data_IF_400099427250
#
_entry.id   IF_400099427250
#
_cell.length_a   1.000
_cell.length_b   1.000
_cell.length_c   1.000
_cell.angle_alpha   90.00
_cell.angle_beta   90.00
_cell.angle_gamma   90.00
#
_symmetry.space_group_name_H-M   'P 1'
#
loop_
_entity.id
_entity.type
_entity.pdbx_description
1 polymer ?
#
# COMPACT_ATOMS: atom_id res chain seq x y z
N UNK A 1 3.26 95.74 14.31
CA UNK A 1 2.95 94.46 14.07
C UNK A 1 3.37 93.89 15.40
N UNK A 2 2.05 93.47 16.27
CA UNK A 2 1.92 93.04 17.22
C UNK A 2 2.20 91.22 17.64
N UNK A 3 2.77 91.48 18.59
CA UNK A 3 2.98 90.59 20.15
C UNK A 3 1.90 89.48 20.37
N UNK A 4 2.12 88.32 20.60
CA UNK A 4 2.04 87.37 21.58
C UNK A 4 0.98 86.84 22.09
N UNK A 5 0.30 85.86 22.04
CA UNK A 5 -0.80 84.72 22.94
C UNK A 5 -1.04 83.49 23.02
N UNK A 6 -0.27 83.19 24.52
CA UNK A 6 -0.39 81.76 24.75
C UNK A 6 -1.99 81.57 24.72
N UNK A 7 -2.79 79.86 24.42
CA UNK A 7 -3.53 80.03 25.86
C UNK A 7 -3.59 78.17 25.23
N UNK A 8 -3.37 77.25 26.21
CA UNK A 8 -4.27 75.82 26.01
C UNK A 8 -5.84 76.11 26.12
N UNK A 9 -6.20 75.17 25.46
CA UNK A 9 -7.41 74.13 25.67
C UNK A 9 -7.61 73.04 25.32
N UNK A 10 -7.73 72.14 26.18
CA UNK A 10 -8.11 70.81 26.51
C UNK A 10 -9.63 70.68 24.92
N UNK A 11 -9.45 69.52 24.32
CA UNK A 11 -10.99 69.00 24.27
C UNK A 11 -10.43 67.76 23.91
N UNK A 12 -10.95 66.67 24.42
CA UNK A 12 -10.51 65.19 24.36
C UNK A 12 -11.08 64.78 22.84
N UNK A 13 -10.45 64.49 22.07
CA UNK A 13 -11.23 63.17 20.56
C UNK A 13 -9.93 61.94 21.20
N UNK A 14 -11.52 60.87 21.35
CA UNK A 14 -10.99 59.73 21.84
C UNK A 14 -10.29 58.85 20.55
N UNK A 15 -9.20 58.33 20.80
CA UNK A 15 -8.67 57.52 19.96
C UNK A 15 -9.38 56.43 19.21
N UNK A 16 -9.24 56.13 17.83
CA UNK A 16 -9.18 54.92 17.21
C UNK A 16 -7.87 54.66 16.34
N UNK A 17 -7.14 53.99 17.35
CA UNK A 17 -5.99 53.35 16.81
C UNK A 17 -6.46 52.23 16.32
N UNK A 18 -6.69 52.23 14.89
CA UNK A 18 -6.75 51.04 14.60
C UNK A 18 -5.84 50.01 14.44
N UNK A 19 -6.16 49.04 15.54
CA UNK A 19 -5.15 47.76 16.13
C UNK A 19 -5.78 46.79 14.32
N UNK A 20 -4.20 46.76 13.62
CA UNK A 20 -4.17 46.29 12.43
C UNK A 20 -4.37 44.89 13.41
N UNK A 21 -5.95 43.82 13.14
CA UNK A 21 -5.65 42.76 13.61
C UNK A 21 -4.75 41.56 13.25
N UNK A 22 -4.23 40.76 14.04
CA UNK A 22 -3.30 39.74 13.30
C UNK A 22 -4.31 39.33 12.16
N UNK A 23 -3.55 39.08 11.08
CA UNK A 23 -4.06 37.94 10.02
C UNK A 23 -4.77 37.05 10.74
N UNK A 24 -5.70 37.02 10.40
CA UNK A 24 -5.93 34.94 11.05
C UNK A 24 -5.22 34.07 10.57
N UNK A 25 -4.44 33.56 11.13
CA UNK A 25 -4.37 32.09 11.42
C UNK A 25 -5.19 31.47 10.66
N UNK A 26 -5.16 31.12 9.88
CA UNK A 26 -6.27 29.80 9.08
C UNK A 26 -5.43 28.40 10.25
N UNK A 27 -6.44 28.26 10.45
CA UNK A 27 -6.41 27.08 11.61
C UNK A 27 -5.88 25.89 10.80
N UNK A 28 -5.09 25.43 9.79
CA UNK A 28 -4.74 24.42 9.06
C UNK A 28 -4.03 23.72 10.02
N UNK A 29 -4.59 22.21 10.00
CA UNK A 29 -4.33 20.97 10.47
C UNK A 29 -2.32 20.89 10.78
N UNK A 30 -1.80 20.47 11.77
CA UNK A 30 -0.44 20.03 11.84
C UNK A 30 -0.54 18.84 11.03
N UNK A 31 1.30 18.56 10.54
CA UNK A 31 1.07 17.32 10.11
C UNK A 31 0.53 15.97 10.25
N UNK A 32 0.80 16.07 11.79
CA UNK A 32 0.85 15.24 12.88
C UNK A 32 -1.07 15.02 12.69
N UNK A 33 -1.50 15.77 13.18
CA UNK A 33 -3.36 16.02 12.81
C UNK A 33 -3.69 15.37 11.95
N UNK A 34 -2.97 15.94 10.95
CA UNK A 34 -3.49 15.58 9.57
C UNK A 34 -3.63 13.67 9.36
N UNK A 35 -1.76 13.48 9.32
CA UNK A 35 -1.75 12.20 9.23
C UNK A 35 -2.45 11.39 10.39
N UNK A 36 -3.04 11.75 11.32
CA UNK A 36 -3.98 10.96 12.10
C UNK A 36 -5.35 11.13 11.51
N UNK A 37 -5.46 12.16 11.17
CA UNK A 37 -7.29 12.05 10.37
C UNK A 37 -7.12 10.81 9.43
N UNK A 38 -6.74 11.02 8.47
CA UNK A 38 -6.22 10.52 7.16
C UNK A 38 -6.03 8.92 7.77
N UNK A 39 -5.17 8.74 8.45
CA UNK A 39 -4.91 7.02 9.08
C UNK A 39 -5.82 6.77 9.25
N UNK A 40 -6.84 7.62 10.66
CA UNK A 40 -8.05 6.85 11.17
C UNK A 40 -9.14 6.67 10.31
N UNK A 41 -9.33 7.43 9.12
CA UNK A 41 -10.30 7.19 8.09
C UNK A 41 -10.11 6.00 7.09
N UNK A 42 -8.95 6.07 6.60
CA UNK A 42 -8.14 4.71 5.48
C UNK A 42 -8.64 3.41 6.65
N UNK A 43 -7.84 3.55 7.89
CA UNK A 43 -8.50 2.80 8.86
C UNK A 43 -9.69 2.00 9.00
N UNK A 44 -11.15 3.10 8.82
CA UNK A 44 -12.19 2.90 8.70
C UNK A 44 -13.14 1.86 7.40
N UNK A 45 -11.56 1.82 6.39
CA UNK A 45 -12.46 1.01 5.38
C UNK A 45 -12.60 -0.57 5.69
N UNK A 46 -11.28 -0.78 6.41
CA UNK A 46 -10.68 -2.29 6.61
C UNK A 46 -11.70 -2.21 8.17
N UNK A 47 -12.31 -1.65 8.76
CA UNK A 47 -12.91 -1.27 10.52
C UNK A 47 -14.47 -1.78 10.09
N UNK A 48 -15.28 -0.76 9.57
CA UNK A 48 -16.19 -0.33 9.16
C UNK A 48 -16.69 -1.22 7.78
N UNK A 49 -16.02 -0.67 6.67
CA UNK A 49 -16.29 -1.29 5.62
C UNK A 49 -16.29 -2.48 4.93
N UNK A 50 -15.26 -3.61 5.79
CA UNK A 50 -14.93 -4.90 5.53
C UNK A 50 -16.68 -5.61 5.13
N UNK A 51 -16.23 -6.95 4.77
CA UNK A 51 -17.23 -7.74 4.20
C UNK A 51 -17.64 -8.49 5.73
N UNK A 52 -19.12 -8.06 5.89
CA UNK A 52 -19.57 -9.06 7.24
C UNK A 52 -19.30 -10.27 7.64
N UNK A 53 -19.65 -11.36 6.94
CA UNK A 53 -19.05 -12.55 7.29
C UNK A 53 -17.72 -12.88 7.97
N UNK A 54 -16.95 -12.74 6.73
CA UNK A 54 -15.51 -13.09 6.66
C UNK A 54 -15.13 -11.74 7.44
N UNK A 55 -15.09 -10.42 7.54
CA UNK A 55 -14.46 -9.30 8.70
C UNK A 55 -12.91 -9.27 7.21
N UNK A 56 -13.01 -9.53 6.61
CA UNK A 56 -11.68 -8.92 4.94
C UNK A 56 -12.54 -8.23 4.67
N UNK A 57 -11.44 -7.34 3.83
CA UNK A 57 -11.37 -6.48 2.98
C UNK A 57 -12.30 -6.58 1.38
N UNK A 58 -13.31 -6.42 1.27
CA UNK A 58 -14.16 -6.13 -0.13
C UNK A 58 -12.82 -5.23 -0.80
N UNK A 59 -13.15 -5.72 -2.49
CA UNK A 59 -11.88 -5.79 -2.71
C UNK A 59 -12.72 -3.99 -3.84
N UNK A 60 -13.73 -3.62 -3.19
CA UNK A 60 -14.31 -2.44 -3.54
C UNK A 60 -15.53 -1.44 -2.96
N UNK A 61 -15.21 -0.56 -2.56
CA UNK A 61 -16.37 -0.19 -1.72
C UNK A 61 -17.11 1.25 -3.32
N UNK A 62 -18.36 1.27 -3.19
CA UNK A 62 -18.70 2.17 -4.05
C UNK A 62 -19.76 2.87 -3.40
N UNK A 63 -19.84 4.16 -2.78
CA UNK A 63 -20.48 5.38 -2.37
C UNK A 63 -21.64 5.16 -2.73
N UNK A 64 -22.09 4.74 -4.06
CA UNK A 64 -23.35 5.65 -4.72
C UNK A 64 -24.30 4.25 -4.98
N UNK A 65 -23.78 2.99 -4.29
CA UNK A 65 -24.32 1.81 -3.92
C UNK A 65 -24.66 1.03 -5.37
N UNK A 66 -23.75 1.05 -6.57
CA UNK A 66 -23.88 0.67 -7.94
C UNK A 66 -22.42 0.12 -7.93
N UNK A 67 -22.78 -0.92 -8.65
CA UNK A 67 -21.51 -2.24 -8.50
C UNK A 67 -21.94 -2.82 -9.80
N UNK A 68 -21.54 -2.35 -10.98
CA UNK A 68 -21.75 -2.79 -12.66
C UNK A 68 -21.56 -4.56 -12.32
N UNK A 69 -20.53 -5.30 -11.17
CA UNK A 69 -20.45 -6.38 -11.37
C UNK A 69 -21.07 -7.12 -10.53
N UNK A 70 -21.84 -6.66 -9.57
CA UNK A 70 -22.75 -7.36 -8.74
C UNK A 70 -21.70 -7.73 -7.12
N UNK A 71 -20.79 -7.47 -6.95
CA UNK A 71 -19.40 -7.67 -6.12
C UNK A 71 -19.34 -7.36 -5.08
N UNK A 72 -20.02 -6.32 -4.68
CA UNK A 72 -20.10 -5.69 -3.08
C UNK A 72 -19.43 -6.54 -2.26
N UNK A 73 -19.93 -8.00 -2.54
CA UNK A 73 -19.69 -8.88 -1.30
C UNK A 73 -18.15 -9.66 -1.70
N UNK A 74 -17.70 -9.17 -2.58
CA UNK A 74 -16.55 -9.64 -2.72
C UNK A 74 -15.02 -9.19 -2.62
N UNK A 75 -14.57 -10.17 -1.55
CA UNK A 75 -13.06 -9.82 -0.78
C UNK A 75 -12.09 -10.51 -1.88
N UNK A 76 -10.95 -9.61 -1.50
CA UNK A 76 -9.49 -9.68 -2.09
C UNK A 76 -8.77 -10.43 -1.28
N UNK A 77 -7.67 -11.65 -1.39
CA UNK A 77 -6.89 -11.88 -0.69
C UNK A 77 -5.84 -10.69 -0.32
N UNK A 78 -5.10 -10.25 -1.07
CA UNK A 78 -3.84 -8.79 -0.68
C UNK A 78 -4.42 -8.03 -0.24
N UNK A 79 -5.58 -7.21 -1.23
CA UNK A 79 -6.31 -6.26 -0.49
C UNK A 79 -6.24 -6.16 1.07
N UNK A 80 -6.54 -7.96 1.41
CA UNK A 80 -7.18 -8.37 3.05
C UNK A 80 -5.56 -8.12 4.05
N UNK A 81 -4.64 -8.84 3.32
CA UNK A 81 -3.51 -8.12 3.98
C UNK A 81 -3.25 -6.88 4.11
N UNK A 82 -3.23 -6.01 3.49
CA UNK A 82 -3.23 -4.60 3.86
C UNK A 82 -3.64 -4.43 4.97
N UNK A 83 -4.93 -4.26 4.78
CA UNK A 83 -6.55 -4.60 5.58
C UNK A 83 -6.13 -4.95 7.18
N UNK A 84 -5.45 -6.11 7.18
CA UNK A 84 -4.73 -6.61 8.10
C UNK A 84 -3.70 -5.79 8.89
N UNK A 85 -2.51 -5.61 8.49
CA UNK A 85 -1.31 -4.39 8.72
C UNK A 85 -2.11 -3.32 9.21
N UNK A 86 -3.26 -3.00 8.71
CA UNK A 86 -3.97 -1.63 9.06
C UNK A 86 -4.73 -1.55 10.18
N UNK A 87 -5.39 -2.89 10.61
CA UNK A 87 -6.09 -3.60 11.46
C UNK A 87 -4.73 -3.23 13.34
N UNK A 88 -3.98 -4.00 13.05
CA UNK A 88 -2.57 -3.74 13.72
C UNK A 88 -2.14 -2.33 14.12
N UNK A 89 -1.87 -1.45 13.15
CA UNK A 89 -2.17 -0.02 13.51
C UNK A 89 -2.87 0.38 13.77
N UNK A 90 -4.29 0.40 13.69
CA UNK A 90 -5.24 0.52 14.64
C UNK A 90 -5.58 0.13 16.26
N UNK A 91 -4.84 -0.61 16.11
CA UNK A 91 -4.88 -1.64 17.85
C UNK A 91 -3.81 -0.49 18.40
N UNK A 92 -2.20 -0.45 17.74
CA UNK A 92 -1.67 0.47 18.50
C UNK A 92 -2.21 1.60 18.56
N UNK A 93 -2.49 2.27 17.88
CA UNK A 93 -3.16 3.82 17.90
C UNK A 93 -4.36 4.00 19.13
N UNK A 94 -5.15 2.26 19.40
CA UNK A 94 -6.18 2.36 20.43
C UNK A 94 -7.62 3.48 19.57
N UNK A 95 -7.73 3.11 18.15
CA UNK A 95 -8.67 3.38 17.39
C UNK A 95 -9.77 2.06 18.04
N UNK A 96 -9.68 0.92 18.28
CA UNK A 96 -10.45 -0.04 18.72
C UNK A 96 -9.22 -0.51 19.83
N UNK A 97 -10.04 -0.77 20.94
CA UNK A 97 -9.46 -1.53 21.99
C UNK A 97 -8.80 -3.17 21.33
N UNK A 98 -7.78 -3.85 21.77
CA UNK A 98 -7.01 -5.03 21.84
C UNK A 98 -8.14 -5.97 21.52
N UNK A 99 -8.79 -5.99 22.57
CA UNK A 99 -10.12 -7.63 22.45
C UNK A 99 -10.67 -7.36 21.31
N UNK A 100 -11.20 -6.12 21.24
CA UNK A 100 -12.19 -5.94 19.13
C UNK A 100 -11.20 -6.22 18.28
N UNK A 101 -9.84 -5.62 18.43
CA UNK A 101 -8.81 -6.13 17.28
C UNK A 101 -8.44 -8.00 17.14
N UNK A 102 -8.13 -8.31 18.46
CA UNK A 102 -8.09 -9.64 18.50
C UNK A 102 -9.45 -10.36 18.36
N UNK A 103 -10.64 -10.23 18.45
CA UNK A 103 -12.13 -10.70 17.62
C UNK A 103 -11.94 -10.47 15.76
N UNK A 104 -11.79 -9.36 15.59
CA UNK A 104 -11.84 -8.97 14.33
C UNK A 104 -11.02 -10.12 13.76
N UNK A 105 -9.16 -10.19 14.06
CA UNK A 105 -8.43 -11.16 14.00
C UNK A 105 -9.41 -12.86 13.51
N UNK A 106 -9.42 -13.07 14.50
CA UNK A 106 -10.38 -14.30 14.81
C UNK A 106 -11.33 -14.68 13.59
N UNK A 107 -12.25 -13.83 13.81
CA UNK A 107 -13.25 -14.25 12.50
C UNK A 107 -12.08 -14.18 10.73
N UNK A 108 -11.33 -13.06 10.81
CA UNK A 108 -10.49 -13.38 9.66
C UNK A 108 -9.91 -14.64 9.53
N UNK A 109 -8.84 -14.94 10.91
CA UNK A 109 -8.60 -16.62 10.75
C UNK A 109 -9.35 -17.70 10.67
N UNK A 110 -10.71 -17.37 10.76
CA UNK A 110 -11.38 -18.61 10.53
C UNK A 110 -12.05 -18.65 9.59
N UNK A 111 -12.65 -17.72 8.91
CA UNK A 111 -12.69 -17.54 7.51
C UNK A 111 -11.43 -18.13 6.61
N UNK A 112 -10.32 -17.43 6.49
CA UNK A 112 -9.53 -18.28 5.73
C UNK A 112 -9.08 -19.65 5.81
N UNK A 113 -9.50 -20.12 7.36
CA UNK A 113 -9.20 -21.69 7.19
C UNK A 113 -9.95 -22.47 6.86
N UNK A 114 -11.16 -22.00 6.18
CA UNK A 114 -12.28 -23.29 5.74
C UNK A 114 -12.88 -21.74 3.95
N UNK A 115 -12.62 -20.88 3.72
CA UNK A 115 -12.28 -20.28 2.06
C UNK A 115 -11.27 -21.71 1.20
N UNK A 116 -11.66 -21.36 0.53
CA UNK A 116 -10.85 -22.16 -1.18
C UNK A 116 -9.42 -22.18 -0.96
N UNK A 117 -8.73 -22.88 -0.98
CA UNK A 117 -7.47 -22.94 -1.29
C UNK A 117 -7.13 -23.96 -2.53
N UNK A 118 -6.03 -23.40 -3.03
CA UNK A 118 -5.12 -24.87 -3.91
C UNK A 118 -3.87 -24.84 -3.71
N UNK A 119 -3.47 -25.86 -3.32
CA UNK A 119 -2.30 -25.89 -2.55
C UNK A 119 -1.43 -25.24 -1.75
N UNK A 120 -2.90 -25.00 -1.01
CA UNK A 120 -2.41 -23.56 0.58
C UNK A 120 -2.50 -22.87 0.25
N UNK A 121 -1.95 -22.27 -1.02
CA UNK A 121 -2.08 -20.69 -1.85
C UNK A 121 -3.59 -20.46 -1.84
N UNK A 122 -4.29 -18.42 -2.05
CA UNK A 122 -5.38 -18.55 -1.92
C UNK A 122 -5.75 -17.88 -3.51
N UNK A 123 -7.16 -17.97 -3.84
CA UNK A 123 -7.20 -17.14 -4.94
C UNK A 123 -7.27 -15.61 -4.74
N UNK A 124 -7.19 -14.81 -5.73
CA UNK A 124 -7.02 -13.29 -5.69
C UNK A 124 -8.73 -12.85 -5.00
N UNK A 125 -9.57 -13.34 -5.33
CA UNK A 125 -10.72 -13.40 -4.62
C UNK A 125 -11.37 -14.51 -4.42
N UNK A 126 -12.29 -13.91 -3.05
CA UNK A 126 -13.63 -15.17 -2.70
C UNK A 126 -14.98 -14.04 -2.80
N UNK A 127 -15.94 -15.11 -2.65
CA UNK A 127 -17.21 -14.15 -2.11
C UNK A 127 -17.20 -14.10 -0.67
N UNK A 128 -17.33 -13.06 0.02
CA UNK A 128 -17.27 -13.26 1.18
C UNK A 128 -17.70 -13.85 2.45
N UNK A 129 -18.93 -14.29 1.89
CA UNK A 129 -20.66 -14.79 1.88
C UNK A 129 -20.52 -16.23 2.75
N UNK A 130 -19.26 -16.85 1.64
CA UNK A 130 -18.68 -18.52 1.05
C UNK A 130 -17.76 -19.17 1.41
N UNK A 131 -16.74 -18.19 1.44
CA UNK A 131 -15.47 -18.27 1.24
C UNK A 131 -14.97 -19.55 -0.13
N UNK A 132 -15.88 -19.50 -1.11
CA UNK A 132 -15.66 -19.90 -2.14
C UNK A 132 -15.22 -18.61 -3.25
N UNK A 133 -14.05 -19.15 -3.98
CA UNK A 133 -13.19 -18.86 -5.51
C UNK A 133 -14.22 -17.68 -6.19
N UNK A 134 -14.23 -16.13 -6.05
CA UNK A 134 -14.32 -16.12 -7.40
C UNK A 134 -13.38 -15.97 -8.55
N UNK A 135 -13.53 -16.21 -9.66
CA UNK A 135 -12.62 -15.98 -10.87
C UNK A 135 -12.30 -14.41 -11.39
N UNK A 136 -11.44 -14.47 -11.14
CA UNK A 136 -10.37 -13.27 -11.68
C UNK A 136 -10.38 -12.88 -13.13
N UNK A 137 -10.89 -13.73 -13.82
CA UNK A 137 -11.00 -13.85 -15.39
C UNK A 137 -11.17 -15.53 -15.73
N UNK A 138 -11.52 -15.91 -16.48
CA UNK A 138 -11.97 -17.30 -16.84
C UNK A 138 -10.95 -18.59 -16.49
N UNK A 139 -9.62 -18.38 -16.53
CA UNK A 139 -8.93 -19.14 -16.00
C UNK A 139 -7.74 -19.11 -14.82
N UNK A 140 -8.18 -17.79 -14.41
CA UNK A 140 -7.76 -17.62 -13.32
C UNK A 140 -8.96 -17.93 -12.13
N UNK A 141 -8.56 -19.07 -12.28
CA UNK A 141 -9.61 -19.45 -10.91
C UNK A 141 -9.31 -20.55 -9.61
N UNK A 142 -7.60 -20.29 -9.42
CA UNK A 142 -7.25 -21.07 -8.46
C UNK A 142 -6.80 -20.31 -7.42
N UNK A 143 -5.33 -20.68 -7.21
CA UNK A 143 -4.60 -20.17 -6.35
C UNK A 143 -3.37 -18.93 -7.24
N UNK A 144 -3.41 -17.89 -6.84
CA UNK A 144 -2.76 -16.58 -6.83
C UNK A 144 -1.91 -16.58 -5.55
N UNK A 145 -0.74 -16.90 -5.95
CA UNK A 145 0.65 -16.78 -5.39
C UNK A 145 1.18 -15.44 -4.86
N UNK A 146 0.92 -14.62 -5.68
CA UNK A 146 1.47 -13.08 -5.48
C UNK A 146 0.31 -12.40 -4.48
N UNK A 147 -0.63 -12.61 -4.50
CA UNK A 147 -1.82 -11.96 -3.33
C UNK A 147 -1.79 -13.01 -2.21
N UNK A 148 -1.47 -14.39 -2.33
CA UNK A 148 -1.16 -15.31 -1.28
C UNK A 148 0.17 -14.40 -0.51
N UNK A 149 1.08 -13.72 -0.96
CA UNK A 149 2.03 -13.59 -0.42
C UNK A 149 2.11 -12.06 0.15
N UNK A 150 0.88 -11.37 -0.28
CA UNK A 150 0.87 -10.25 0.26
C UNK A 150 -0.11 -10.63 1.62
N UNK A 151 -1.12 -11.46 1.84
CA UNK A 151 -1.54 -12.01 2.68
C UNK A 151 -0.90 -12.66 3.78
N UNK A 152 0.07 -13.39 3.59
CA UNK A 152 0.93 -13.53 4.25
C UNK A 152 2.19 -12.91 4.81
N UNK A 153 2.23 -11.88 4.25
CA UNK A 153 3.05 -10.79 4.72
C UNK A 153 2.00 -10.20 5.91
N UNK A 154 1.29 -10.12 6.05
CA UNK A 154 0.27 -9.77 6.97
C UNK A 154 0.45 -10.50 8.06
N UNK A 155 -0.33 -11.37 7.68
CA UNK A 155 -0.45 -12.63 8.79
C UNK A 155 1.10 -12.83 9.32
N UNK A 156 1.61 -13.11 8.99
CA UNK A 156 3.44 -12.90 9.56
C UNK A 156 3.70 -12.25 10.98
N UNK A 157 2.94 -10.72 10.92
CA UNK A 157 2.95 -9.47 11.75
C UNK A 157 2.15 -9.83 12.41
N UNK A 158 0.69 -10.23 12.33
CA UNK A 158 0.01 -10.33 13.52
C UNK A 158 0.09 -11.55 14.36
N UNK A 159 1.24 -12.78 13.95
CA UNK A 159 1.49 -13.67 14.16
C UNK A 159 2.41 -12.93 15.51
N UNK A 160 3.58 -11.99 14.48
CA UNK A 160 4.81 -11.63 15.67
C UNK A 160 4.02 -10.84 17.01
N UNK A 161 3.06 -10.19 16.56
CA UNK A 161 2.20 -8.96 17.62
C UNK A 161 1.85 -9.99 18.80
N UNK A 162 1.14 -11.37 18.35
CA UNK A 162 0.61 -11.77 19.32
C UNK A 162 1.71 -13.08 20.29
N UNK A 163 2.47 -13.36 19.58
CA UNK A 163 3.20 -14.33 20.05
C UNK A 163 3.72 -14.85 21.60
N UNK A 164 3.86 -13.25 22.21
CA UNK A 164 4.15 -13.35 23.58
C UNK A 164 2.88 -12.55 24.30
N UNK A 165 1.35 -12.62 24.13
CA UNK A 165 0.50 -12.30 24.54
C UNK A 165 -0.63 -13.07 25.05
N UNK A 166 -1.93 -12.73 25.26
CA UNK A 166 -2.42 -13.65 26.21
C UNK A 166 -2.52 -14.58 25.95
N UNK A 167 -3.10 -15.88 26.55
CA UNK A 167 -3.64 -17.40 25.98
C UNK A 167 -4.30 -17.64 24.31
N UNK A 168 -5.06 -16.50 24.33
CA UNK A 168 -6.28 -16.18 23.47
C UNK A 168 -5.45 -15.97 22.29
N UNK A 169 -4.32 -14.95 22.29
CA UNK A 169 -3.86 -14.22 21.27
C UNK A 169 -2.83 -15.28 20.96
N UNK A 170 -1.79 -15.83 21.68
CA UNK A 170 -0.97 -17.07 21.62
C UNK A 170 -1.89 -18.19 20.65
N UNK A 171 -2.60 -18.61 21.16
CA UNK A 171 -3.65 -19.42 20.13
C UNK A 171 -3.87 -19.04 18.66
N UNK A 172 -4.74 -17.84 18.36
CA UNK A 172 -4.63 -16.95 17.03
C UNK A 172 -3.46 -17.53 16.68
N UNK A 173 -2.47 -16.78 17.07
CA UNK A 173 -0.89 -16.75 16.40
C UNK A 173 -0.53 -18.36 15.92
N UNK A 174 -0.75 -19.09 16.79
CA UNK A 174 -0.90 -20.99 16.45
C UNK A 174 -1.15 -21.47 15.29
N UNK A 175 -2.12 -20.83 15.32
CA UNK A 175 -3.39 -20.63 13.75
C UNK A 175 -2.40 -20.22 12.71
N UNK A 176 -2.39 -19.00 12.82
CA UNK A 176 -1.90 -17.78 11.72
C UNK A 176 -0.25 -19.08 11.08
N UNK A 177 0.92 -19.25 12.43
CA UNK A 177 1.69 -20.58 11.84
C UNK A 177 1.13 -21.46 11.15
N UNK A 178 0.15 -22.40 11.15
CA UNK A 178 -0.51 -23.50 10.37
C UNK A 178 -0.83 -23.02 9.41
N UNK A 179 -1.46 -21.75 9.07
CA UNK A 179 -2.05 -21.28 7.66
C UNK A 179 -0.73 -20.76 6.65
N UNK A 180 0.10 -20.51 7.44
CA UNK A 180 1.92 -19.81 6.96
C UNK A 180 2.47 -21.35 6.13
N UNK A 181 2.37 -22.21 6.87
CA UNK A 181 3.51 -23.68 6.93
C UNK A 181 2.38 -24.09 5.83
N UNK A 182 1.19 -24.10 5.66
CA UNK A 182 0.40 -24.99 4.28
C UNK A 182 0.23 -24.59 3.15
N UNK A 183 1.00 -23.34 2.98
CA UNK A 183 1.07 -22.53 1.92
C UNK A 183 2.22 -23.41 1.13
N UNK A 184 2.29 -23.99 -0.15
CA UNK A 184 3.12 -24.90 -0.72
C UNK A 184 4.06 -23.89 -1.60
N UNK A 185 4.78 -23.16 -1.71
CA UNK A 185 5.38 -22.36 -2.49
C UNK A 185 6.36 -23.07 -3.58
N UNK A 186 6.61 -24.27 -2.82
CA UNK A 186 7.49 -25.26 -4.20
C UNK A 186 6.84 -25.64 -4.74
N UNK A 187 5.69 -25.92 -4.82
CA UNK A 187 4.26 -26.48 -5.81
C UNK A 187 4.14 -25.77 -7.17
N UNK A 188 4.28 -24.25 -6.44
CA UNK A 188 3.94 -23.53 -7.68
C UNK A 188 5.39 -23.12 -8.89
N UNK A 189 6.67 -23.90 -7.95
CA UNK A 189 7.78 -23.82 -9.77
C UNK A 189 7.53 -24.64 -10.97
N UNK A 190 6.22 -25.22 -10.90
CA UNK A 190 5.68 -25.94 -12.24
C UNK A 190 6.87 -27.19 -12.56
N UNK A 191 6.94 -27.80 -12.06
CA UNK A 191 7.67 -28.92 -12.03
C UNK A 191 9.52 -29.03 -11.58
N UNK A 192 9.49 -27.82 -10.45
CA UNK A 192 10.86 -27.62 -10.38
C UNK A 192 11.48 -26.81 -10.87
N UNK A 193 10.82 -25.84 -11.69
CA UNK A 193 11.46 -25.12 -12.30
C UNK A 193 12.57 -24.08 -11.23
N UNK A 194 13.31 -23.33 -11.63
CA UNK A 194 13.85 -22.17 -11.45
C UNK A 194 13.27 -20.79 -11.33
N UNK A 195 11.69 -20.75 -10.99
CA UNK A 195 10.76 -19.46 -11.32
C UNK A 195 9.47 -19.69 -10.59
N UNK A 196 9.44 -18.85 -9.70
CA UNK A 196 7.66 -19.03 -9.47
C UNK A 196 6.42 -18.57 -10.31
N UNK A 197 5.71 -19.65 -10.52
CA UNK A 197 4.34 -19.00 -11.46
C UNK A 197 3.67 -18.12 -10.21
N UNK A 198 2.76 -17.36 -10.45
CA UNK A 198 1.84 -16.19 -10.57
C UNK A 198 0.61 -17.39 -9.73
N UNK A 199 -0.14 -18.24 -11.30
CA UNK A 199 -1.30 -18.81 -10.87
C UNK A 199 -1.60 -20.09 -11.29
N UNK A 200 -2.12 -20.98 -10.23
CA UNK A 200 -2.27 -22.22 -10.94
C UNK A 200 -3.75 -22.81 -10.73
N UNK A 201 -4.42 -23.76 -11.70
CA UNK A 201 -6.08 -24.06 -11.40
C UNK A 201 -5.87 -25.52 -11.29
N UNK A 202 -6.85 -25.85 -10.33
CA UNK A 202 -7.72 -27.77 -10.68
C UNK A 202 -8.04 -27.41 -12.06
N UNK A 203 -8.57 -26.63 -12.82
CA UNK A 203 -8.97 -27.39 -13.85
C UNK A 203 -8.09 -26.62 -14.98
N UNK A 204 -7.39 -25.56 -15.08
CA UNK A 204 -6.75 -24.97 -15.99
C UNK A 204 -5.12 -25.35 -15.90
N UNK A 205 -5.09 -25.70 -14.63
CA UNK A 205 -3.11 -26.28 -14.63
C UNK A 205 -2.63 -25.08 -14.64
N UNK A 206 -1.61 -24.98 -15.65
CA UNK A 206 -0.83 -23.85 -15.81
C UNK A 206 -0.95 -23.05 -16.71
N UNK A 207 -2.65 -22.90 -17.30
CA UNK A 207 -2.76 -22.34 -18.56
C UNK A 207 -2.46 -21.03 -18.44
N UNK A 208 -2.26 -20.47 -17.75
CA UNK A 208 -2.27 -18.56 -17.12
C UNK A 208 -0.88 -18.39 -17.68
N UNK A 209 0.16 -19.60 -17.35
CA UNK A 209 1.60 -19.45 -18.20
C UNK A 209 2.26 -18.63 -17.52
N UNK A 210 2.36 -17.48 -16.66
CA UNK A 210 2.70 -16.36 -15.74
C UNK A 210 3.93 -16.27 -14.76
N UNK A 211 4.92 -16.54 -15.38
CA UNK A 211 6.44 -17.23 -14.52
C UNK A 211 6.86 -15.64 -14.16
N UNK A 212 6.96 -15.32 -13.18
CA UNK A 212 7.32 -13.96 -12.53
C UNK A 212 8.80 -13.46 -12.38
N UNK A 213 8.91 -12.62 -13.33
CA UNK A 213 10.35 -12.22 -13.49
C UNK A 213 10.45 -11.41 -13.02
N UNK A 214 11.74 -10.31 -12.44
CA UNK A 214 11.56 -8.75 -11.78
C UNK A 214 12.24 -8.15 -12.58
N UNK A 215 12.15 -6.39 -12.67
CA UNK A 215 11.92 -6.09 -11.28
C UNK A 215 9.86 -5.59 -11.25
N UNK A 216 8.85 -5.80 -10.48
CA UNK A 216 8.02 -5.49 -10.66
C UNK A 216 7.17 -5.46 -8.95
N UNK A 217 6.40 -5.45 -8.61
CA UNK A 217 5.91 -5.65 -7.58
C UNK A 217 5.54 -7.12 -6.42
N UNK A 218 6.34 -7.82 -6.98
CA UNK A 218 6.27 -9.29 -6.61
C UNK A 218 7.74 -9.64 -5.95
N UNK A 219 8.30 -9.06 -5.32
CA UNK A 219 9.13 -9.40 -4.56
C UNK A 219 9.39 -10.01 -3.40
N UNK A 220 8.22 -9.83 -2.56
CA UNK A 220 7.74 -10.17 -0.48
C UNK A 220 7.51 -11.69 -1.26
N UNK A 221 7.19 -12.25 -3.04
CA UNK A 221 6.31 -13.21 -2.84
C UNK A 221 7.56 -14.50 -2.79
N UNK A 222 8.77 -14.17 -3.41
CA UNK A 222 10.02 -14.81 -3.78
C UNK A 222 10.70 -14.73 -2.36
N UNK A 223 11.04 -13.69 -1.68
CA UNK A 223 11.30 -13.61 0.12
C UNK A 223 10.66 -15.05 0.75
N UNK A 224 9.44 -14.36 0.80
CA UNK A 224 8.64 -15.80 1.65
C UNK A 224 8.19 -16.96 0.67
N UNK A 225 8.46 -17.05 -0.38
CA UNK A 225 9.23 -18.81 -0.61
C UNK A 225 10.39 -19.29 -0.19
N UNK A 226 11.39 -18.71 -0.21
CA UNK A 226 12.73 -18.83 0.86
C UNK A 226 12.62 -19.21 1.84
N UNK A 227 11.66 -18.22 2.88
CA UNK A 227 11.21 -17.98 4.12
C UNK A 227 10.73 -19.45 4.45
N UNK A 228 9.68 -19.95 3.52
CA UNK A 228 9.06 -21.03 4.17
C UNK A 228 9.53 -22.20 4.91
N UNK A 229 9.31 -22.66 5.72
CA UNK A 229 10.03 -24.11 6.57
C UNK A 229 9.50 -25.31 6.16
N UNK A 230 8.63 -25.16 5.15
CA UNK A 230 7.59 -26.44 4.99
C UNK A 230 7.76 -26.89 3.48
N UNK A 231 7.46 -25.80 2.73
CA UNK A 231 7.85 -25.99 1.22
C UNK A 231 8.06 -24.35 0.69
N UNK A 232 9.75 -24.71 1.56
CA UNK A 232 10.57 -24.03 0.73
C UNK A 232 10.99 -23.77 -0.21
N UNK A 233 11.81 -22.70 -1.30
CA UNK A 233 12.18 -22.99 -2.74
C UNK A 233 13.37 -23.10 -2.30
N UNK A 234 14.77 -23.48 -3.62
CA UNK A 234 15.90 -23.37 -3.10
C UNK A 234 16.31 -21.79 -3.84
N UNK A 235 17.44 -21.03 -3.57
CA UNK A 235 17.57 -19.81 -3.95
C UNK A 235 17.73 -19.32 -5.29
N UNK A 236 18.04 -20.65 -6.13
CA UNK A 236 18.30 -21.01 -7.15
C UNK A 236 16.98 -20.45 -7.94
N UNK A 237 15.83 -20.58 -7.65
CA UNK A 237 14.77 -20.43 -8.13
C UNK A 237 14.57 -18.27 -7.66
N UNK A 238 15.28 -18.00 -7.05
CA UNK A 238 15.23 -16.28 -6.78
C UNK A 238 16.17 -15.83 -7.75
N UNK A 239 17.61 -16.44 -7.87
CA UNK A 239 18.75 -15.65 -8.69
C UNK A 239 18.60 -16.46 -10.33
N UNK A 240 17.77 -17.16 -10.65
CA UNK A 240 17.58 -17.52 -11.90
C UNK A 240 15.86 -17.36 -12.29
N UNK A 241 15.16 -17.28 -11.45
CA UNK A 241 13.88 -16.83 -11.83
C UNK A 241 13.32 -15.42 -11.76
N UNK A 242 13.21 -15.07 -10.78
CA UNK A 242 13.05 -13.44 -10.35
C UNK A 242 14.20 -12.42 -10.98
N UNK A 243 15.28 -12.37 -10.65
CA UNK A 243 16.38 -12.06 -10.80
C UNK A 243 17.16 -12.26 -12.32
N UNK A 244 16.55 -13.22 -12.86
CA UNK A 244 17.20 -13.84 -14.29
C UNK A 244 19.11 -14.01 -14.62
N UNK A 245 19.26 -14.44 -13.42
CA UNK A 245 20.85 -14.19 -13.61
C UNK A 245 21.15 -13.01 -13.98
N UNK A 246 21.06 -12.17 -12.89
CA UNK A 246 21.56 -10.37 -13.12
C UNK A 246 20.55 -9.84 -13.97
N UNK A 247 19.81 -10.21 -14.80
CA UNK A 247 19.42 -9.29 -15.88
C UNK A 247 18.16 -8.68 -15.47
N UNK A 248 18.06 -8.60 -13.74
CA UNK A 248 17.14 -7.50 -13.47
C UNK A 248 18.02 -6.48 -13.23
N UNK A 249 19.22 -6.47 -13.41
CA UNK A 249 20.13 -5.41 -13.19
C UNK A 249 20.19 -4.28 -14.29
N UNK A 250 19.92 -3.38 -14.89
CA UNK A 250 19.76 -2.69 -16.18
C UNK A 250 20.10 -0.94 -15.55
N UNK A 251 21.00 -0.28 -14.97
CA UNK A 251 21.02 0.66 -14.66
C UNK A 251 20.71 1.98 -15.65
N UNK A 252 19.81 2.80 -15.32
CA UNK A 252 19.38 3.16 -16.66
C UNK A 252 18.97 4.87 -16.23
N UNK A 253 18.40 5.62 -16.77
CA UNK A 253 17.30 7.09 -16.41
C UNK A 253 16.60 7.09 -16.79
N UNK A 254 15.22 7.83 -15.89
CA UNK A 254 14.29 8.22 -16.31
C UNK A 254 14.24 9.60 -15.47
N UNK A 255 13.35 10.52 -16.05
CA UNK A 255 13.06 12.10 -15.67
C UNK A 255 14.69 12.80 -14.78
N UNK A 256 15.79 11.97 -15.39
CA UNK A 256 17.33 12.79 -15.15
C UNK A 256 17.90 12.03 -13.68
N UNK A 257 16.67 11.07 -13.50
CA UNK A 257 17.00 10.10 -11.87
C UNK A 257 17.13 9.05 -12.59
N UNK A 258 18.20 8.45 -11.65
CA UNK A 258 19.12 7.29 -11.83
C UNK A 258 18.06 5.83 -11.25
N UNK A 259 17.63 4.66 -11.81
CA UNK A 259 16.84 3.46 -11.56
C UNK A 259 18.42 2.74 -11.99
N UNK A 260 18.22 1.67 -10.67
CA UNK A 260 19.12 0.26 -10.90
C UNK A 260 18.52 -0.81 -11.42
N UNK A 261 17.15 -1.09 -11.20
CA UNK A 261 16.61 -1.92 -11.81
C UNK A 261 16.24 -2.19 -12.77
N UNK A 262 16.18 -3.23 -13.75
CA UNK A 262 15.51 -3.45 -14.60
C UNK A 262 13.80 -3.31 -14.90
N UNK A 263 12.74 -2.69 -14.76
CA UNK A 263 11.39 -2.36 -14.79
C UNK A 263 10.56 -3.47 -15.65
N UNK A 264 9.83 -4.22 -15.36
CA UNK A 264 9.23 -5.11 -16.42
C UNK A 264 8.52 -4.27 -17.33
N UNK A 265 8.65 -4.13 -18.68
CA UNK A 265 8.14 -3.63 -19.90
C UNK A 265 7.72 -2.14 -19.92
N UNK A 266 8.44 -1.83 -19.08
CA UNK A 266 8.42 -0.28 -18.69
C UNK A 266 10.36 0.62 -18.62
N UNK A 267 10.30 1.55 -18.11
CA UNK A 267 11.67 2.33 -17.78
C UNK A 267 11.19 2.87 -16.57
N UNK A 268 10.05 3.03 -16.08
CA UNK A 268 9.82 3.05 -14.65
C UNK A 268 7.72 2.44 -14.70
N UNK A 269 7.83 1.98 -13.25
CA UNK A 269 6.84 1.42 -12.93
C UNK A 269 5.65 1.85 -12.75
N UNK A 270 4.52 2.13 -12.55
CA UNK A 270 3.34 2.49 -11.49
C UNK A 270 3.62 2.32 -10.26
N UNK A 271 3.58 3.21 -9.13
CA UNK A 271 4.47 3.71 -7.86
C UNK A 271 4.02 2.55 -7.25
N UNK A 272 2.98 1.62 -6.96
CA UNK A 272 2.45 0.72 -6.11
C UNK A 272 3.91 0.00 -6.14
N UNK A 273 4.59 -0.13 -7.18
CA UNK A 273 5.77 -1.31 -7.68
C UNK A 273 6.71 -1.00 -6.15
N UNK A 274 6.87 -0.02 -5.48
CA UNK A 274 7.84 1.09 -4.69
C UNK A 274 6.98 0.04 -2.93
N UNK A 275 6.43 -0.26 -3.46
CA UNK A 275 5.14 -0.01 -1.96
C UNK A 275 4.63 -1.53 -1.41
N UNK A 276 3.66 -2.32 -2.01
CA UNK A 276 3.16 -3.65 -2.03
C UNK A 276 4.37 -4.47 -1.21
N UNK A 277 5.05 -4.93 -1.62
CA UNK A 277 6.37 -5.96 -1.13
C UNK A 277 7.26 -5.18 -0.39
N UNK A 278 6.76 -3.84 0.39
CA UNK A 278 7.63 -3.16 1.53
C UNK A 278 6.58 -3.14 2.46
N UNK A 279 5.43 -3.40 3.15
CA UNK A 279 4.76 -2.86 4.08
C UNK A 279 4.91 -3.38 5.20
N UNK A 280 5.63 -4.43 5.10
CA UNK A 280 6.02 -5.20 6.29
C UNK A 280 7.84 -5.79 6.21
N UNK A 281 8.34 -6.09 4.50
CA UNK A 281 10.04 -6.13 4.52
C UNK A 281 10.05 -4.25 4.39
N UNK A 282 11.17 -4.07 5.64
CA UNK A 282 11.67 -2.82 6.01
C UNK A 282 13.01 -2.90 4.64
N UNK A 283 12.82 -1.75 3.88
CA UNK A 283 13.61 -1.49 2.41
C UNK A 283 15.30 -0.63 3.58
N UNK A 284 14.69 -0.34 4.86
CA UNK A 284 15.91 0.67 5.16
C UNK A 284 17.09 -0.14 5.18
N UNK A 285 17.99 -0.11 4.91
CA UNK A 285 18.96 -0.67 4.90
C UNK A 285 19.57 -2.06 4.17
N UNK A 286 18.28 -2.44 3.63
CA UNK A 286 18.06 -3.62 2.58
C UNK A 286 18.88 -3.46 1.62
N UNK A 287 19.73 -4.89 1.22
CA UNK A 287 20.31 -4.75 0.12
C UNK A 287 20.59 -5.91 -0.41
N UNK A 288 21.05 -6.54 -0.98
CA UNK A 288 21.70 -7.96 -1.80
C UNK A 288 22.42 -8.15 -2.92
N UNK A 289 22.56 -8.97 -3.81
CA UNK A 289 23.57 -9.11 -4.81
C UNK A 289 23.12 -8.02 -6.26
N UNK A 290 21.84 -7.98 -6.32
CA UNK A 290 21.36 -7.25 -7.18
C UNK A 290 20.94 -5.31 -7.13
N UNK A 291 20.78 -5.57 -5.80
CA UNK A 291 20.48 -4.10 -5.02
C UNK A 291 21.63 -3.37 -4.21
N UNK A 292 22.14 -2.41 -4.24
CA UNK A 292 22.66 -1.81 -3.32
C UNK A 292 22.29 -1.59 -1.95
N UNK A 293 20.95 -0.81 -2.29
CA UNK A 293 19.94 0.02 -1.02
C UNK A 293 18.76 0.17 -2.00
N UNK A 294 17.87 -1.15 -1.65
CA UNK A 294 16.40 -1.08 -1.89
C UNK A 294 16.05 -0.09 -1.80
N UNK A 295 16.02 1.27 -0.63
CA UNK A 295 15.08 2.20 -0.27
C UNK A 295 15.55 3.11 -0.77
N UNK A 296 16.61 3.37 -1.57
CA UNK A 296 17.18 4.36 -2.53
C UNK A 296 16.79 4.09 -4.03
N UNK A 297 16.48 2.77 -4.22
CA UNK A 297 15.65 2.33 -5.22
C UNK A 297 14.26 2.86 -5.42
N UNK A 298 13.31 2.65 -4.64
CA UNK A 298 12.28 2.98 -4.52
C UNK A 298 12.03 4.52 -4.33
N UNK A 299 12.56 5.06 -3.44
CA UNK A 299 12.70 6.35 -3.26
C UNK A 299 13.08 7.50 -4.81
N UNK A 300 14.00 6.26 -5.34
CA UNK A 300 14.05 7.72 -6.84
C UNK A 300 12.89 6.80 -7.61
N UNK A 301 12.36 5.90 -7.58
CA UNK A 301 10.66 5.20 -8.36
C UNK A 301 10.11 6.46 -8.29
N UNK A 302 9.81 6.52 -6.68
CA UNK A 302 9.03 7.89 -6.34
C UNK A 302 9.20 9.47 -6.65
N UNK A 303 10.18 9.75 -6.80
CA UNK A 303 11.30 10.73 -7.83
C UNK A 303 10.72 10.97 -9.03
N UNK A 304 11.06 9.92 -9.90
CA UNK A 304 10.61 9.69 -11.11
C UNK A 304 9.14 9.99 -11.46
N UNK A 305 8.15 9.48 -10.44
CA UNK A 305 7.33 9.64 -10.64
C UNK A 305 6.72 11.01 -10.33
N UNK A 306 6.78 11.85 -9.47
CA UNK A 306 6.89 13.13 -8.72
C UNK A 306 7.34 13.75 -10.55
N UNK A 307 8.19 13.78 -10.71
CA UNK A 307 9.03 14.64 -11.58
C UNK A 307 8.34 14.52 -12.80
N UNK A 308 7.85 13.46 -13.49
CA UNK A 308 6.82 13.41 -14.85
C UNK A 308 5.65 14.06 -14.23
N UNK A 309 5.21 13.96 -12.76
CA UNK A 309 3.89 14.86 -12.54
C UNK A 309 4.21 16.19 -12.79
N UNK A 310 5.41 16.58 -12.26
CA UNK A 310 5.55 18.34 -11.91
C UNK A 310 5.77 18.71 -13.67
N UNK A 311 6.65 18.02 -14.40
CA UNK A 311 6.90 18.71 -16.04
C UNK A 311 5.46 18.12 -16.59
N UNK A 312 4.75 17.68 -16.43
CA UNK A 312 3.43 17.53 -17.00
C UNK A 312 3.21 18.42 -18.15
N UNK A 313 3.57 16.58 -19.08
CA UNK A 313 3.93 16.98 -20.89
C UNK A 313 3.07 17.49 -21.20
N UNK A 314 1.56 16.42 -20.74
CA UNK A 314 0.14 16.53 -21.02
C UNK A 314 -0.56 17.03 -21.28
N UNK A 315 -0.02 18.61 -20.18
CA UNK A 315 -0.91 19.73 -20.10
C UNK A 315 -2.09 19.43 -18.95
N UNK A 316 -1.96 18.33 -18.37
CA UNK A 316 -3.42 18.06 -17.35
C UNK A 316 -3.57 19.02 -16.10
N UNK A 317 -4.55 19.21 -15.54
CA UNK A 317 -4.76 20.66 -15.04
C UNK A 317 -4.67 19.72 -13.51
N UNK A 318 -3.69 20.45 -12.68
CA UNK A 318 -3.65 19.95 -11.50
C UNK A 318 -2.88 19.44 -11.17
N UNK A 319 -1.94 19.16 -12.21
CA UNK A 319 -0.68 18.34 -12.28
C UNK A 319 0.53 18.86 -11.42
N UNK A 320 1.09 19.23 -10.27
CA UNK A 320 2.69 19.73 -9.99
C UNK A 320 2.68 19.23 -8.75
N UNK A 321 3.87 19.67 -8.03
CA UNK A 321 4.84 19.71 -6.79
C UNK A 321 3.25 19.25 -5.95
N UNK A 322 2.57 19.64 -5.74
CA UNK A 322 1.02 19.44 -4.94
C UNK A 322 0.21 18.94 -5.10
N UNK A 323 0.32 18.21 -6.11
CA UNK A 323 -0.19 17.13 -6.52
C UNK A 323 0.08 16.53 -7.74
N UNK A 324 0.52 14.99 -7.13
CA UNK A 324 1.46 13.77 -8.04
C UNK A 324 0.81 12.87 -7.45
N UNK A 325 1.45 11.45 -8.03
CA UNK A 325 1.29 10.27 -7.60
C UNK A 325 0.23 9.44 -9.15
N UNK A 326 1.33 8.46 -9.86
CA UNK A 326 0.81 8.39 -10.59
C UNK A 326 0.92 6.45 -10.55
N UNK A 327 0.13 5.38 -10.47
CA UNK A 327 -0.13 4.32 -9.65
C UNK A 327 -1.47 3.56 -10.61
N UNK A 328 -1.60 2.02 -10.61
CA UNK A 328 -2.87 1.65 -11.13
C UNK A 328 -3.67 1.71 -9.95
N UNK A 329 -5.11 2.11 -10.69
CA UNK A 329 -6.30 2.59 -9.93
C UNK A 329 -7.66 2.54 -10.54
N UNK A 330 -8.60 3.07 -10.53
CA UNK A 330 -10.07 3.27 -11.20
C UNK A 330 -9.16 4.39 -11.97
N UNK A 331 -9.81 4.49 -13.20
CA UNK A 331 -9.60 5.76 -14.31
C UNK A 331 -10.91 6.31 -14.91
N UNK A 332 -10.57 7.44 -15.30
CA UNK A 332 -11.59 8.04 -16.27
C UNK A 332 -12.82 6.59 -16.92
N UNK A 333 -12.36 6.02 -17.75
CA UNK A 333 -12.65 4.82 -18.28
C UNK A 333 -12.52 3.66 -18.15
N UNK A 334 -12.59 3.56 -16.62
CA UNK A 334 -12.38 1.69 -16.19
C UNK A 334 -11.31 1.89 -15.09
N UNK A 335 -10.23 0.84 -15.56
CA UNK A 335 -9.72 0.85 -14.55
C UNK A 335 -8.12 1.09 -15.21
N UNK A 336 -7.18 1.12 -14.48
CA UNK A 336 -5.51 1.41 -15.92
C UNK A 336 -4.11 1.45 -14.94
N UNK A 337 -3.53 1.19 -15.13
CA UNK A 337 -2.15 1.32 -14.55
C UNK A 337 -1.45 2.13 -15.21
N UNK A 338 -1.58 3.14 -14.38
CA UNK A 338 -1.49 4.81 -14.82
C UNK A 338 0.31 5.08 -14.26
N UNK A 339 1.45 5.32 -14.99
CA UNK A 339 2.37 4.76 -14.96
C UNK A 339 3.61 6.42 -15.11
N UNK A 340 5.02 6.94 -14.60
CA UNK A 340 5.15 8.05 -15.30
C UNK A 340 5.78 8.13 -16.42
N UNK A 341 5.03 7.85 -17.43
CA UNK A 341 5.58 8.32 -18.94
C UNK A 341 3.59 8.54 -20.09
N UNK A 342 4.20 9.19 -21.03
CA UNK A 342 3.13 9.55 -21.70
C UNK A 342 1.96 9.07 -22.51
N UNK A 343 2.11 7.68 -22.47
CA UNK A 343 1.30 6.60 -23.11
C UNK A 343 0.79 6.40 -21.93
N UNK A 344 1.08 6.11 -20.50
CA UNK A 344 0.26 5.25 -19.31
C UNK A 344 -0.25 6.19 -18.96
N UNK A 345 0.54 7.35 -18.66
CA UNK A 345 -0.80 8.59 -18.06
C UNK A 345 -1.71 9.46 -18.47
N UNK A 346 -3.25 8.93 -18.19
CA UNK A 346 -4.18 9.41 -18.23
C UNK A 346 -5.26 10.54 -17.59
N UNK A 347 -4.24 11.16 -16.87
CA UNK A 347 -4.46 12.90 -16.34
C UNK A 347 -5.24 12.03 -15.53
N UNK A 348 -5.40 11.23 -14.70
CA UNK A 348 -5.37 11.11 -13.25
C UNK A 348 -4.36 10.65 -12.17
N UNK A 349 -4.53 11.19 -10.88
CA UNK A 349 -3.76 11.09 -9.86
C UNK A 349 -4.36 10.31 -8.82
N UNK A 350 -3.77 9.40 -8.26
CA UNK A 350 -4.26 8.37 -6.98
C UNK A 350 -3.42 8.40 -6.09
N UNK A 351 -4.39 9.13 -5.06
CA UNK A 351 -3.64 9.30 -4.01
C UNK A 351 -2.92 8.33 -3.25
N UNK A 352 -3.16 7.44 -3.94
CA UNK A 352 -2.50 6.17 -2.77
C UNK A 352 -0.91 5.97 -3.35
N UNK A 353 -0.82 6.87 -4.85
CA UNK A 353 0.98 6.53 -5.27
C UNK A 353 1.53 7.68 -4.39
N UNK A 354 1.26 8.66 -4.11
CA UNK A 354 2.10 10.05 -3.10
C UNK A 354 2.27 9.39 -1.71
N UNK A 355 1.11 9.00 -1.26
CA UNK A 355 0.48 8.72 0.56
C UNK A 355 1.52 7.78 0.94
N UNK A 356 1.38 6.75 0.20
CA UNK A 356 2.19 5.15 0.26
C UNK A 356 3.45 5.37 0.15
N UNK A 357 4.07 6.46 -0.21
CA UNK A 357 5.72 6.94 -0.51
C UNK A 357 5.92 7.71 0.54
N UNK A 358 5.71 7.95 1.49
CA UNK A 358 5.98 9.00 2.52
C UNK A 358 6.70 8.45 3.16
N UNK A 359 7.40 7.14 3.11
CA UNK A 359 8.40 6.90 3.63
C UNK A 359 9.71 7.05 3.25
N UNK A 360 9.47 6.88 2.04
CA UNK A 360 10.54 7.79 0.88
C UNK A 360 10.77 9.10 0.55
N UNK A 361 9.69 10.15 0.78
CA UNK A 361 9.71 11.41 -0.09
C UNK A 361 8.54 11.83 1.29
N UNK A 362 9.01 12.17 2.60
CA UNK A 362 7.56 12.55 4.03
C UNK A 362 7.75 14.15 3.07
N UNK A 363 8.55 15.17 3.32
CA UNK A 363 7.79 16.41 3.17
C UNK A 363 6.85 16.59 1.17
N UNK A 364 7.55 15.35 0.33
CA UNK A 364 6.43 15.83 -1.10
C UNK A 364 5.08 15.30 -0.73
N UNK A 365 5.17 13.71 -0.36
CA UNK A 365 3.50 13.10 0.32
C UNK A 365 3.08 13.62 1.04
N UNK A 366 3.77 14.73 2.35
CA UNK A 366 2.84 15.51 2.90
C UNK A 366 2.37 16.69 2.81
N UNK A 367 3.06 16.97 1.35
CA UNK A 367 2.49 18.52 0.51
C UNK A 367 1.38 18.02 -0.21
N UNK A 368 1.72 16.57 -0.87
CA UNK A 368 0.68 16.12 -1.56
C UNK A 368 -0.83 16.09 -0.65
N UNK A 369 -0.90 15.15 0.35
CA UNK A 369 -2.01 15.08 1.75
C UNK A 369 -2.81 16.50 1.75
N UNK A 370 -1.72 17.44 2.30
CA UNK A 370 -2.14 18.29 2.75
C UNK A 370 -3.18 18.86 1.46
N UNK A 371 -2.90 19.39 0.20
CA UNK A 371 -3.66 19.57 -0.84
C UNK A 371 -4.69 18.50 -1.30
N UNK A 372 -4.73 17.57 -1.17
CA UNK A 372 -5.59 16.35 -1.49
C UNK A 372 -7.03 16.99 -0.04
N UNK A 373 -6.21 16.93 0.97
CA UNK A 373 -7.44 17.23 2.21
C UNK A 373 -8.32 18.86 2.06
N UNK A 374 -7.05 19.83 1.62
CA UNK A 374 -7.61 20.95 1.49
C UNK A 374 -8.81 21.29 -0.03
N UNK A 375 -8.73 20.00 -1.28
CA UNK A 375 -9.53 19.77 -1.68
C UNK A 375 -11.18 19.65 -1.31
N UNK A 376 -11.02 18.73 -0.24
CA UNK A 376 -12.43 18.79 0.40
C UNK A 376 -13.26 17.16 0.14
N UNK A 377 -14.26 17.30 0.39
CA UNK A 377 -15.48 16.20 0.04
C UNK A 377 -15.51 15.69 -1.20
N UNK A 378 -14.72 15.81 -1.89
CA UNK A 378 -14.83 15.58 -3.30
C UNK A 378 -13.80 15.00 -3.57
N UNK A 379 -12.65 14.67 -2.84
CA UNK A 379 -11.66 13.77 -2.97
C UNK A 379 -11.35 12.93 -1.44
N UNK A 380 -11.78 13.59 -0.19
CA UNK A 380 -11.50 12.62 1.22
C UNK A 380 -13.06 12.36 1.75
N UNK A 381 -13.47 11.26 1.31
CA UNK A 381 -14.44 10.84 2.05
C UNK A 381 -14.65 10.01 3.06
N UNK A 382 -15.59 9.24 3.37
CA UNK A 382 -15.51 8.99 5.22
C UNK A 382 -14.76 7.86 5.16
N UNK A 383 -13.54 7.32 4.42
CA UNK A 383 -12.79 5.86 4.34
C UNK A 383 -11.59 5.97 4.30
N UNK A 384 -11.27 7.66 3.77
CA UNK A 384 -10.12 8.29 3.74
C UNK A 384 -10.25 9.13 2.27
N UNK A 385 -8.99 9.36 1.74
CA UNK A 385 -8.88 9.60 0.24
C UNK A 385 -9.93 8.38 -0.72
N UNK A 386 -10.83 9.05 -1.73
CA UNK A 386 -11.23 7.94 -2.85
C UNK A 386 -10.28 7.62 -3.65
N UNK A 387 -10.03 6.86 -4.76
CA UNK A 387 -8.90 5.70 -5.09
C UNK A 387 -8.55 6.84 -6.18
N UNK A 388 -9.24 7.77 -7.14
CA UNK A 388 -8.55 8.65 -7.77
C UNK A 388 -8.99 9.37 -8.45
N UNK A 389 -8.85 10.63 -9.23
CA UNK A 389 -9.40 11.61 -9.64
C UNK A 389 -8.46 12.03 -11.01
N UNK A 390 -9.46 12.92 -11.52
CA UNK A 390 -9.13 14.07 -12.98
C UNK A 390 -9.62 15.45 -12.36
N UNK A 391 -8.42 16.15 -12.29
CA UNK A 391 -9.54 17.23 -12.61
C UNK A 391 -9.80 18.05 -13.72
N UNK A 392 -8.86 17.27 -15.11
CA UNK A 392 -8.96 17.91 -16.38
C UNK A 392 -10.44 17.34 -16.99
N UNK A 393 -11.03 16.31 -16.43
CA UNK A 393 -12.26 15.53 -16.67
C UNK A 393 -12.91 16.01 -15.62
N UNK A 394 -12.57 16.48 -14.77
CA UNK A 394 -13.86 17.29 -13.37
C UNK A 394 -14.36 15.64 -13.17
N UNK A 395 -13.59 14.58 -12.71
CA UNK A 395 -14.02 13.22 -12.21
C UNK A 395 -13.73 12.75 -11.19
N UNK A 396 -14.33 12.98 -9.93
CA UNK A 396 -14.11 12.63 -8.76
C UNK A 396 -15.03 11.24 -8.32
N UNK A 397 -15.03 10.03 -8.36
CA UNK A 397 -15.77 8.95 -8.26
C UNK A 397 -15.44 9.07 -6.57
N UNK A 398 -16.77 8.75 -6.13
CA UNK A 398 -16.35 8.27 -4.54
C UNK A 398 -16.99 6.70 -4.29
N UNK A 399 -15.33 6.33 -4.82
CA UNK A 399 -15.00 4.80 -4.96
C UNK A 399 -13.87 4.33 -3.97
N UNK A 400 -13.44 3.12 -4.09
CA UNK A 400 -12.36 3.21 -3.26
C UNK A 400 -12.24 1.60 -3.22
N UNK A 401 -10.75 1.14 -3.58
CA UNK A 401 -10.02 -0.20 -3.36
C UNK A 401 -9.05 -0.32 -2.34
N UNK A 402 -9.70 -1.42 -1.81
CA UNK A 402 -8.35 -2.10 -0.95
C UNK A 402 -7.17 -1.88 -0.87
N UNK A 403 -6.51 -2.56 -2.33
CA UNK A 403 -5.38 -2.45 -2.54
C UNK A 403 -4.80 -1.02 -2.59
N UNK A 404 -5.47 0.16 -2.70
CA UNK A 404 -4.91 1.36 -2.98
C UNK A 404 -5.15 2.47 -1.29
N UNK A 405 -6.70 1.98 -0.26
CA UNK A 405 -6.45 2.18 0.74
C UNK A 405 -5.40 1.75 1.62
N UNK A 406 -5.01 0.26 1.61
CA UNK A 406 -4.44 -0.59 2.63
C UNK A 406 -2.45 0.33 3.11
N UNK A 407 -2.16 0.05 1.61
CA UNK A 407 -0.46 0.93 1.96
C UNK A 407 -1.09 2.18 2.25
N UNK A 408 -1.86 2.72 1.98
CA UNK A 408 -2.43 4.65 2.54
C UNK A 408 -1.61 4.26 4.21
N UNK A 409 -2.50 3.45 4.84
CA UNK A 409 -2.52 3.21 6.36
C UNK A 409 -1.37 2.35 6.87
N UNK A 410 -1.13 1.80 5.96
CA UNK A 410 0.32 1.15 6.71
C UNK A 410 1.21 1.64 6.39
N UNK A 411 1.80 2.58 5.51
CA UNK A 411 2.84 3.25 5.00
C UNK A 411 3.19 5.02 5.95
N UNK A 412 1.80 5.03 6.46
CA UNK A 412 1.91 6.39 7.72
C UNK A 412 2.29 5.66 8.64
N UNK A 413 1.56 4.13 9.42
CA UNK A 413 2.23 3.79 10.49
C UNK A 413 3.58 3.70 10.40
N UNK A 414 4.37 3.30 9.66
CA UNK A 414 5.65 2.69 9.06
C UNK A 414 7.00 3.90 9.54
N UNK A 415 6.20 5.16 8.38
CA UNK A 415 6.54 6.09 8.96
C UNK A 415 6.97 6.72 10.45
N UNK A 416 5.62 6.65 10.77
CA UNK A 416 5.64 7.37 12.01
C UNK A 416 6.34 6.51 13.36
N UNK A 417 6.60 4.85 13.66
CA UNK A 417 6.48 3.95 14.37
C UNK A 417 7.44 2.94 13.84
N UNK A 418 7.07 2.50 12.52
CA UNK A 418 8.39 1.34 11.80
C UNK A 418 7.36 0.05 12.22
N UNK A 419 6.06 -0.37 12.79
CA UNK A 419 5.27 -0.93 13.73
C UNK A 419 5.55 -2.16 13.18
N UNK A 420 4.80 -2.11 11.64
CA UNK A 420 4.89 -3.64 10.52
C UNK A 420 6.07 -4.33 10.03
N UNK A 421 7.27 -2.78 10.01
CA UNK A 421 8.60 -3.29 9.49
C UNK A 421 9.21 -4.16 10.51
N UNK A 422 8.92 -3.76 12.24
CA UNK A 422 9.24 -4.52 13.16
C UNK A 422 9.05 -5.79 13.18
N UNK A 423 7.55 -5.82 13.32
CA UNK A 423 7.06 -7.00 13.19
C UNK A 423 7.93 -7.79 12.37
N UNK A 424 7.27 -8.05 11.10
CA UNK A 424 7.75 -8.42 9.95
C UNK A 424 9.51 -9.00 9.89
N UNK A 425 9.76 -8.20 9.74
CA UNK A 425 11.25 -8.47 10.08
C UNK A 425 12.07 -8.92 11.30
N UNK A 426 10.48 -9.43 12.43
CA UNK A 426 10.99 -9.91 13.73
C UNK A 426 11.16 -11.54 13.55
N UNK A 427 10.28 -12.10 12.62
CA UNK A 427 9.87 -13.11 12.46
C UNK A 427 11.18 -14.45 12.00
N UNK A 428 11.29 -14.97 12.02
CA UNK A 428 12.61 -15.92 12.35
C UNK A 428 12.58 -16.54 11.22
N UNK A 429 11.40 -16.91 10.27
CA UNK A 429 11.36 -17.64 9.02
C UNK A 429 11.96 -16.51 8.33
N UNK A 430 11.76 -15.57 8.10
CA UNK A 430 11.83 -14.15 7.19
C UNK A 430 13.24 -14.13 7.11
N UNK A 431 13.99 -14.00 8.77
CA UNK A 431 14.86 -13.65 8.24
C UNK A 431 16.09 -14.68 8.05
N UNK A 432 15.40 -15.72 8.13
CA UNK A 432 16.33 -17.07 7.22
C UNK A 432 15.66 -17.20 6.01
N UNK A 433 15.00 -16.51 5.31
CA UNK A 433 14.67 -16.66 4.08
C UNK A 433 15.61 -15.44 3.26
N UNK A 434 15.69 -14.42 3.80
CA UNK A 434 16.50 -13.13 3.35
C UNK A 434 17.91 -13.88 3.53
N UNK A 435 18.54 -14.71 4.57
CA UNK A 435 19.85 -14.84 4.53
C UNK A 435 19.86 -15.55 3.24
N UNK A 436 18.83 -16.51 3.14
CA UNK A 436 18.85 -17.98 2.08
C UNK A 436 19.01 -17.54 0.80
N UNK A 437 18.81 -16.12 0.50
CA UNK A 437 18.27 -15.39 -0.68
C UNK A 437 19.56 -14.20 -0.79
N UNK A 438 20.19 -14.20 0.19
CA UNK A 438 21.73 -13.42 0.42
C UNK A 438 21.57 -11.67 0.39
N UNK A 439 20.21 -11.63 0.65
CA UNK A 439 19.92 -9.99 1.59
C UNK A 439 20.69 -9.77 2.60
N UNK A 440 20.84 -8.34 2.92
CA UNK A 440 21.31 -7.85 4.28
C UNK A 440 20.90 -6.55 4.84
N UNK A 441 20.21 -6.52 5.98
CA UNK A 441 20.03 -4.97 7.03
C UNK A 441 21.24 -4.34 7.41
N UNK A 442 21.79 -3.45 7.09
CA UNK A 442 22.51 -2.98 8.19
C UNK A 442 21.98 -2.17 8.86
N UNK A 443 22.24 -2.91 10.29
CA UNK A 443 21.59 -2.07 11.42
C UNK A 443 21.69 -0.78 11.93
N UNK A 444 21.39 0.04 11.88
CA UNK A 444 21.32 1.19 12.55
C UNK A 444 21.88 1.26 14.28
#
# INVERSE_FOLDING_TARGET
>A
MKIQYSLLLFLLLLGFTQCKSPAAKEDRLSDDALMDTVQRRTFNYFWEGAEPNSGLARERIHMDGVYPENDQNVITSGGSGFGIMAILAGIDRGYVTRQEGLERMEKIVSFLETADRFHGAYPHWWYGDTGKVKPFGQKDNGGDLVETAFIMQALLSVHQYYIDGSPAEQALAARIDKLWREVDWNFYRQNGQNVLYWHWSSEYGWEMNFPVHGYNECLIMYILAAASPTHGVPAAVYHEGWAQNGAIVDPHKVENIELHLRYQGTEAGPLFWAQYSFLGLDPIGLKDEYCANYFDEMRNLTLVNRAYCVRNPKHYKGFGPDCWGLTASYSVNGYAAHAPNERDDQGVISPTAALSSIVYTPEQSLQVMRHLYEMGDKVFGPYGFYDAFSETDNWYPQRYLAIDQGPIAVMLENYRSGLLWKLFMSHPDVQKGLKELGFSTVSK
#
